data_IF_883426961238
#
_entry.id   IF_883426961238
#
_cell.length_a   1.000
_cell.length_b   1.000
_cell.length_c   1.000
_cell.angle_alpha   90.00
_cell.angle_beta   90.00
_cell.angle_gamma   90.00
#
_symmetry.space_group_name_H-M   'P 1'
#
loop_
_entity.id
_entity.type
_entity.pdbx_description
1 polymer ?
#
# COMPACT_ATOMS: atom_id res chain seq x y z
N UNK A 1 14.10 -8.49 -9.24
CA UNK A 1 14.51 -8.36 -11.00
C UNK A 1 13.71 -8.79 -11.95
N UNK A 2 13.17 -7.47 -12.23
CA UNK A 2 11.88 -7.19 -12.84
C UNK A 2 13.06 -7.20 -14.87
N UNK A 3 11.57 -7.84 -15.78
CA UNK A 3 12.35 -8.11 -16.97
C UNK A 3 12.28 -7.46 -17.56
N UNK A 4 13.50 -6.47 -18.34
CA UNK A 4 13.23 -5.18 -19.35
C UNK A 4 12.74 -5.30 -20.29
N UNK A 5 12.00 -4.13 -21.17
CA UNK A 5 11.62 -4.58 -22.08
C UNK A 5 12.65 -4.68 -23.29
N UNK A 6 14.13 -4.10 -23.52
CA UNK A 6 15.34 -4.82 -24.31
C UNK A 6 14.65 -6.64 -24.24
N UNK A 7 15.09 -7.21 -23.21
CA UNK A 7 15.20 -8.82 -22.58
C UNK A 7 13.74 -9.05 -23.16
N UNK A 8 12.82 -8.69 -23.11
CA UNK A 8 11.31 -9.10 -23.71
C UNK A 8 11.44 -9.30 -24.94
N UNK A 9 11.99 -7.83 -25.67
CA UNK A 9 12.48 -8.18 -27.56
C UNK A 9 12.97 -9.14 -27.75
N UNK A 10 14.71 -9.27 -26.97
CA UNK A 10 15.73 -10.13 -27.44
C UNK A 10 14.83 -11.66 -27.38
N UNK A 11 14.31 -12.12 -26.31
CA UNK A 11 13.11 -13.00 -26.17
C UNK A 11 12.58 -13.65 -27.45
N UNK A 12 11.50 -12.80 -27.71
CA UNK A 12 10.76 -12.92 -28.68
C UNK A 12 11.33 -13.08 -30.01
N UNK A 13 12.23 -12.53 -29.71
CA UNK A 13 13.13 -12.84 -31.93
C UNK A 13 13.62 -14.01 -31.68
N UNK A 14 14.39 -14.67 -30.74
CA UNK A 14 15.07 -15.84 -30.89
C UNK A 14 13.67 -17.01 -30.34
N UNK A 15 12.27 -16.67 -30.02
CA UNK A 15 11.26 -17.48 -30.06
C UNK A 15 10.47 -17.44 -31.39
N UNK A 16 10.41 -16.13 -32.27
CA UNK A 16 10.07 -16.45 -33.75
C UNK A 16 11.23 -16.99 -34.65
N UNK A 17 12.17 -17.25 -34.53
CA UNK A 17 13.22 -17.70 -35.14
C UNK A 17 12.97 -19.91 -34.84
N UNK A 18 12.70 -19.94 -33.45
CA UNK A 18 12.65 -21.76 -33.65
C UNK A 18 11.21 -21.92 -33.59
N UNK A 19 9.80 -21.27 -33.06
CA UNK A 19 8.65 -21.66 -33.00
C UNK A 19 7.62 -20.84 -34.10
N UNK A 20 8.77 -20.30 -34.91
CA UNK A 20 7.75 -19.34 -36.11
C UNK A 20 7.01 -18.32 -35.42
N UNK A 21 6.92 -16.93 -36.28
CA UNK A 21 6.09 -15.95 -35.96
C UNK A 21 4.64 -16.22 -35.58
N UNK A 22 4.15 -17.01 -35.52
CA UNK A 22 2.92 -17.32 -35.24
C UNK A 22 2.02 -17.61 -33.68
N UNK A 23 3.28 -18.88 -33.68
CA UNK A 23 3.18 -18.94 -32.18
C UNK A 23 4.19 -18.64 -31.27
N UNK A 24 5.24 -17.75 -31.75
CA UNK A 24 5.72 -16.84 -30.87
C UNK A 24 4.72 -15.82 -30.14
N UNK A 25 4.63 -14.91 -31.30
CA UNK A 25 3.53 -13.87 -30.52
C UNK A 25 2.72 -14.34 -29.57
N UNK A 26 1.74 -15.45 -29.81
CA UNK A 26 0.57 -15.72 -28.81
C UNK A 26 1.56 -16.17 -28.09
N UNK A 27 2.70 -17.21 -27.91
CA UNK A 27 3.09 -17.07 -26.28
C UNK A 27 3.57 -15.95 -25.86
N UNK A 28 3.74 -14.61 -26.22
CA UNK A 28 4.49 -13.62 -25.81
C UNK A 28 2.98 -12.60 -25.40
N UNK A 29 1.92 -12.66 -26.07
CA UNK A 29 0.95 -12.30 -25.64
C UNK A 29 -0.25 -12.63 -24.17
N UNK A 30 0.38 -14.21 -24.16
CA UNK A 30 0.26 -14.89 -22.58
C UNK A 30 1.02 -14.24 -21.55
N UNK A 31 2.50 -13.78 -21.58
CA UNK A 31 3.50 -13.38 -20.95
C UNK A 31 2.96 -11.90 -19.75
N UNK A 32 2.78 -12.02 -18.64
CA UNK A 32 2.82 -10.39 -18.21
C UNK A 32 3.41 -9.41 -18.66
N UNK A 33 3.30 -7.90 -19.10
CA UNK A 33 4.18 -7.35 -19.45
C UNK A 33 4.87 -6.83 -18.34
N UNK A 34 5.74 -6.05 -19.05
CA UNK A 34 7.00 -4.96 -17.99
C UNK A 34 5.81 -4.65 -17.06
N UNK A 35 6.99 -4.41 -15.51
CA UNK A 35 6.33 -3.63 -14.82
C UNK A 35 5.25 -4.41 -13.68
N UNK A 36 4.65 -5.80 -13.75
CA UNK A 36 3.65 -6.48 -13.36
C UNK A 36 4.43 -6.43 -11.51
N UNK A 37 5.64 -7.00 -11.79
CA UNK A 37 6.48 -7.15 -10.38
C UNK A 37 6.06 -5.70 -9.64
N UNK A 38 6.06 -4.21 -10.22
CA UNK A 38 5.97 -3.62 -9.11
C UNK A 38 4.69 -2.79 -9.19
N UNK A 39 3.51 -3.44 -9.51
CA UNK A 39 2.00 -3.25 -9.20
C UNK A 39 1.99 -3.62 -7.86
N UNK A 40 1.71 -2.83 -7.29
CA UNK A 40 0.93 -3.52 -5.50
C UNK A 40 -0.16 -4.64 -5.74
N UNK A 41 0.21 -5.55 -4.56
CA UNK A 41 -0.49 -6.55 -4.71
C UNK A 41 -2.17 -6.64 -3.92
N UNK A 42 -2.96 -7.04 -3.91
CA UNK A 42 -4.01 -7.24 -2.90
C UNK A 42 -3.21 -7.25 -1.64
N UNK A 43 -2.76 -7.74 -1.79
CA UNK A 43 -1.95 -8.59 -0.18
C UNK A 43 -1.36 -7.37 0.52
N UNK A 44 -0.57 -6.76 -0.53
CA UNK A 44 -0.21 -5.51 -0.08
C UNK A 44 -0.75 -4.24 0.85
N UNK A 45 -1.97 -4.35 -0.59
CA UNK A 45 -2.84 -3.15 -0.24
C UNK A 45 -3.84 -3.50 1.16
N UNK A 46 -3.94 -4.75 1.67
CA UNK A 46 -4.31 -5.27 2.97
C UNK A 46 -4.05 -4.60 3.78
N UNK A 47 -2.22 -5.53 3.85
CA UNK A 47 -1.50 -4.98 5.11
C UNK A 47 -1.26 -3.51 5.14
N UNK A 48 -1.20 -2.62 3.90
CA UNK A 48 -1.37 -1.41 4.10
C UNK A 48 -2.67 -0.24 5.23
N UNK A 49 -4.21 -0.90 4.63
CA UNK A 49 -5.43 -0.99 5.06
C UNK A 49 -5.21 -1.57 6.92
N UNK A 50 -4.88 -2.40 7.43
CA UNK A 50 -4.70 -2.89 8.39
C UNK A 50 -3.34 -1.48 9.41
N UNK A 51 -2.81 -1.76 8.89
CA UNK A 51 -1.30 -0.03 9.48
C UNK A 51 -2.19 0.57 9.78
N UNK A 52 -2.71 1.21 8.43
CA UNK A 52 -3.44 2.93 8.73
C UNK A 52 -4.31 2.83 9.76
N UNK A 53 -5.57 1.59 9.55
CA UNK A 53 -6.85 1.77 10.60
C UNK A 53 -5.98 1.52 12.17
N UNK A 54 -4.65 0.89 12.78
CA UNK A 54 -4.38 0.47 13.35
C UNK A 54 -3.42 1.96 13.81
N UNK A 55 -2.91 3.27 12.92
CA UNK A 55 -2.63 4.15 13.05
C UNK A 55 -2.84 5.06 13.60
N UNK A 56 -4.61 5.46 12.84
CA UNK A 56 -5.11 5.91 13.04
C UNK A 56 -6.10 5.97 14.83
N UNK A 57 -6.47 4.58 14.93
CA UNK A 57 -7.09 4.37 16.28
C UNK A 57 -5.91 4.53 17.31
N UNK A 58 -4.82 4.21 16.78
CA UNK A 58 -4.10 4.50 18.32
C UNK A 58 -3.79 6.24 18.00
N UNK A 59 -3.53 7.08 17.34
CA UNK A 59 -3.71 8.28 17.24
C UNK A 59 -4.64 9.08 17.85
N UNK A 60 -5.75 8.14 17.50
CA UNK A 60 -7.09 8.87 18.03
C UNK A 60 -7.52 8.64 19.62
N UNK A 61 -6.98 7.49 19.93
CA UNK A 61 -6.88 7.17 21.09
C UNK A 61 -5.96 8.15 22.28
N UNK A 62 -4.78 8.48 21.51
CA UNK A 62 -3.68 9.20 22.40
C UNK A 62 -4.34 10.64 22.71
N UNK A 63 -4.77 11.09 21.48
CA UNK A 63 -5.58 12.71 21.30
C UNK A 63 -6.56 12.85 22.56
N UNK A 64 -7.20 11.71 22.55
CA UNK A 64 -8.48 11.93 23.43
C UNK A 64 -8.15 11.37 24.79
N UNK A 65 -7.28 10.91 25.37
CA UNK A 65 -6.62 11.49 26.53
C UNK A 65 -6.59 12.42 26.88
N UNK A 66 -5.50 13.54 26.13
CA UNK A 66 -4.89 14.73 26.76
C UNK A 66 -5.59 15.29 26.72
N UNK A 67 -6.79 15.39 25.52
CA UNK A 67 -7.79 16.33 26.10
C UNK A 67 -8.88 15.99 26.61
N UNK A 68 -9.17 15.11 27.52
CA UNK A 68 -9.88 14.80 28.47
C UNK A 68 -9.02 15.12 29.66
N UNK A 69 -7.99 15.05 30.10
CA UNK A 69 -6.78 15.89 31.17
C UNK A 69 -6.98 16.58 31.25
N UNK A 70 -7.34 17.91 29.21
CA UNK A 70 -7.34 19.35 29.40
C UNK A 70 -8.61 19.64 29.74
N UNK A 71 -9.54 19.00 29.80
CA UNK A 71 -10.98 19.34 30.21
C UNK A 71 -11.18 19.01 31.45
N UNK A 72 -11.18 17.85 32.32
CA UNK A 72 -10.48 17.84 33.40
C UNK A 72 -10.24 18.16 34.64
N UNK A 73 -8.99 18.76 34.20
CA UNK A 73 -8.19 20.50 34.72
C UNK A 73 -9.30 21.51 34.42
N UNK A 74 -10.23 21.79 33.51
CA UNK A 74 -10.85 23.41 33.20
C UNK A 74 -12.28 23.14 34.48
N UNK A 75 -12.76 21.93 34.64
CA UNK A 75 -13.75 21.33 35.28
C UNK A 75 -13.12 21.40 36.88
N UNK A 76 -11.83 20.83 37.12
CA UNK A 76 -11.66 21.09 38.22
C UNK A 76 -11.43 22.54 39.26
N UNK A 77 -10.49 23.54 38.19
CA UNK A 77 -10.75 24.93 38.28
C UNK A 77 -12.20 25.19 38.66
N UNK A 78 -12.99 25.12 37.77
CA UNK A 78 -14.67 25.53 37.86
C UNK A 78 -14.93 25.37 39.11
N UNK A 79 -15.11 24.02 39.93
CA UNK A 79 -15.63 23.41 41.05
C UNK A 79 -14.53 24.56 42.40
N UNK A 80 -13.55 25.19 42.00
CA UNK A 80 -13.01 25.20 43.01
C UNK A 80 -12.83 27.12 43.46
N UNK A 81 -13.22 27.63 42.18
CA UNK A 81 -13.89 28.69 41.92
C UNK A 81 -15.00 29.10 42.48
N UNK A 82 -16.07 28.11 42.40
CA UNK A 82 -17.45 28.05 43.33
C UNK A 82 -17.68 28.15 44.66
N UNK A 83 -16.26 27.21 45.12
CA UNK A 83 -16.34 26.77 46.44
C UNK A 83 -15.93 27.99 47.19
N UNK A 84 -15.28 28.80 47.03
CA UNK A 84 -14.87 30.05 47.14
C UNK A 84 -15.74 31.35 47.64
#
# INVERSE_FOLDING_TARGET
MSITESQRYEMQSVLREKLGVSTANTLVEHLPPSGWSDVATKTDLLFIEERLTTKIATTMATQNKWMAGLFASQVAALIVALAR
#
